data_IF_989596812540
#
_entry.id   IF_989596812540
#
_cell.length_a   1.000
_cell.length_b   1.000
_cell.length_c   1.000
_cell.angle_alpha   90.00
_cell.angle_beta   90.00
_cell.angle_gamma   90.00
#
_symmetry.space_group_name_H-M   'P 1'
#
loop_
_entity.id
_entity.type
_entity.pdbx_description
1 polymer ?
#
# COMPACT_ATOMS: atom_id res chain seq x y z
N UNK A 1 17.10 29.62 -35.39
CA UNK A 1 16.07 28.43 -35.50
C UNK A 1 16.63 27.22 -34.87
N UNK A 2 17.36 26.99 -34.54
CA UNK A 2 18.45 25.47 -34.55
C UNK A 2 18.46 25.24 -32.25
N UNK A 3 18.41 26.20 -31.86
CA UNK A 3 18.52 26.56 -30.41
C UNK A 3 17.67 26.37 -29.57
N UNK A 4 15.93 26.04 -30.39
CA UNK A 4 14.60 26.12 -30.18
C UNK A 4 14.46 24.80 -29.75
N UNK A 5 14.45 24.00 -30.70
CA UNK A 5 13.98 22.42 -31.24
C UNK A 5 14.74 21.58 -30.41
N UNK A 6 15.58 21.50 -29.69
CA UNK A 6 16.80 20.96 -28.66
C UNK A 6 15.84 20.87 -27.22
N UNK A 7 15.46 21.65 -26.70
CA UNK A 7 14.78 22.48 -25.49
C UNK A 7 13.48 22.00 -25.33
N UNK A 8 12.60 21.53 -26.60
CA UNK A 8 11.36 20.87 -26.88
C UNK A 8 11.24 18.66 -26.58
N UNK A 9 12.37 17.85 -26.58
CA UNK A 9 12.88 17.13 -26.37
C UNK A 9 12.69 16.18 -25.38
N UNK A 10 13.00 17.44 -24.17
CA UNK A 10 13.43 16.86 -22.50
C UNK A 10 11.84 17.00 -21.77
N UNK A 11 10.71 17.26 -22.81
CA UNK A 11 9.75 17.58 -21.78
C UNK A 11 8.90 16.17 -21.90
N UNK A 12 8.76 15.32 -22.76
CA UNK A 12 8.23 13.60 -23.03
C UNK A 12 8.35 13.19 -21.30
N UNK A 13 9.17 13.15 -20.88
CA UNK A 13 9.77 12.37 -19.71
C UNK A 13 8.92 13.17 -18.27
N UNK A 14 9.00 14.40 -18.54
CA UNK A 14 8.40 15.33 -17.54
C UNK A 14 7.14 15.48 -17.54
N UNK A 15 6.39 15.34 -18.73
CA UNK A 15 5.20 15.28 -18.84
C UNK A 15 4.52 14.06 -18.49
N UNK A 16 5.28 12.84 -19.06
CA UNK A 16 5.06 11.47 -18.77
C UNK A 16 5.37 11.05 -16.78
N UNK A 17 6.05 11.94 -16.35
CA UNK A 17 5.95 11.75 -14.85
C UNK A 17 5.05 12.28 -14.27
N UNK A 18 4.73 13.81 -14.77
CA UNK A 18 3.39 14.18 -14.27
C UNK A 18 2.42 13.80 -14.55
N UNK A 19 2.18 13.08 -15.68
CA UNK A 19 0.98 12.22 -16.25
C UNK A 19 0.96 10.73 -15.40
N UNK A 20 1.91 10.37 -14.63
CA UNK A 20 2.22 9.23 -13.31
C UNK A 20 1.73 9.62 -12.33
N UNK A 21 2.26 10.72 -11.92
CA UNK A 21 1.64 11.85 -10.96
C UNK A 21 0.62 12.01 -10.99
N UNK A 22 0.09 12.40 -12.04
CA UNK A 22 -1.44 12.97 -11.96
C UNK A 22 -2.31 11.85 -11.88
N UNK A 23 -2.09 10.61 -12.22
CA UNK A 23 -2.49 9.67 -12.16
C UNK A 23 -2.19 8.13 -11.35
N UNK A 24 -1.33 8.85 -10.22
CA UNK A 24 -1.18 8.23 -8.99
C UNK A 24 -2.24 8.03 -8.13
N UNK A 25 -3.15 6.38 -8.70
CA UNK A 25 -4.26 6.36 -7.74
C UNK A 25 -3.50 5.59 -6.64
N UNK A 26 -3.76 5.60 -5.45
CA UNK A 26 -3.11 4.73 -3.86
C UNK A 26 -4.46 3.89 -3.74
N UNK A 27 -6.03 3.43 -4.29
CA UNK A 27 -6.70 2.61 -4.68
C UNK A 27 -6.93 1.62 -4.81
N UNK A 28 -6.89 0.34 -4.15
CA UNK A 28 -7.07 -0.64 -4.21
C UNK A 28 -7.88 -1.29 -5.17
N UNK A 29 -7.56 -1.71 -6.59
CA UNK A 29 -8.19 -2.08 -7.61
C UNK A 29 -9.48 -2.61 -7.28
N UNK A 30 -10.61 -2.06 -7.52
CA UNK A 30 -11.99 -3.03 -7.24
C UNK A 30 -12.49 -3.91 -8.10
N UNK A 31 -12.68 -4.91 -8.04
CA UNK A 31 -13.44 -5.78 -9.13
C UNK A 31 -13.80 -5.34 -9.96
N UNK A 32 -13.78 -5.72 -11.30
CA UNK A 32 -13.90 -5.00 -12.18
C UNK A 32 -15.38 -4.76 -12.40
N UNK A 33 -15.94 -3.50 -12.88
CA UNK A 33 -17.16 -3.65 -13.33
C UNK A 33 -16.90 -4.34 -14.85
N UNK A 34 -17.90 -4.91 -15.19
CA UNK A 34 -17.49 -5.93 -16.39
C UNK A 34 -18.13 -4.72 -18.12
N UNK A 35 -17.87 -3.55 -17.55
CA UNK A 35 -18.41 -2.52 -18.60
C UNK A 35 -16.79 -1.74 -18.85
N UNK A 36 -16.01 -1.53 -18.31
CA UNK A 36 -15.30 -0.66 -18.09
C UNK A 36 -13.95 -1.60 -19.06
N UNK A 37 -14.26 -0.80 -20.39
CA UNK A 37 -13.44 -0.58 -21.36
C UNK A 37 -11.92 -0.61 -21.41
N UNK A 38 -11.04 -1.39 -21.23
CA UNK A 38 -9.45 -1.28 -20.60
C UNK A 38 -8.44 -0.44 -21.15
N UNK A 39 -8.78 0.04 -19.88
CA UNK A 39 -7.63 1.62 -20.02
C UNK A 39 -6.33 0.95 -20.16
N UNK A 40 -5.64 1.40 -21.18
CA UNK A 40 -4.42 1.28 -21.43
C UNK A 40 -3.59 0.93 -20.05
N UNK A 41 -2.61 -0.12 -19.95
CA UNK A 41 -2.04 -0.83 -18.37
C UNK A 41 -0.63 1.03 -19.03
N UNK A 42 -1.08 1.32 -17.91
CA UNK A 42 -0.56 3.26 -17.17
C UNK A 42 0.65 1.81 -16.69
N UNK A 43 1.71 1.92 -16.90
CA UNK A 43 3.10 1.12 -16.63
C UNK A 43 3.58 2.06 -16.07
N UNK A 44 2.79 2.19 -14.40
CA UNK A 44 2.81 2.57 -13.41
C UNK A 44 4.83 1.98 -12.76
N UNK A 45 5.36 2.62 -12.99
CA UNK A 45 6.89 2.00 -12.33
C UNK A 45 7.27 1.52 -10.76
N UNK A 46 7.69 0.71 -10.51
CA UNK A 46 8.17 -0.24 -9.26
C UNK A 46 7.75 1.10 -8.42
N UNK A 47 8.33 1.76 -8.50
CA UNK A 47 8.53 2.97 -7.38
C UNK A 47 7.42 3.62 -6.99
N UNK A 48 6.53 4.04 -7.94
CA UNK A 48 5.23 4.64 -8.22
C UNK A 48 3.94 3.80 -7.83
N UNK A 49 4.12 2.58 -8.51
CA UNK A 49 2.91 1.68 -8.76
C UNK A 49 3.12 0.66 -7.13
N UNK A 50 4.23 0.96 -6.11
CA UNK A 50 4.15 -0.52 -5.65
C UNK A 50 4.57 0.56 -4.43
N UNK A 51 6.35 0.88 -4.30
CA UNK A 51 6.89 1.32 -3.07
C UNK A 51 5.69 2.59 -2.67
N UNK A 52 5.36 3.50 -3.49
CA UNK A 52 4.70 4.78 -2.67
C UNK A 52 3.52 4.49 -2.18
N UNK A 53 2.77 3.68 -2.54
CA UNK A 53 1.51 2.90 -1.85
C UNK A 53 1.90 2.32 -0.60
N UNK A 54 2.81 1.40 -0.88
CA UNK A 54 3.06 0.32 0.55
C UNK A 54 3.59 0.54 1.54
N UNK A 55 4.67 2.38 1.02
CA UNK A 55 4.86 3.27 2.71
C UNK A 55 3.85 3.95 2.99
N UNK A 56 2.73 4.48 2.65
CA UNK A 56 1.85 5.33 2.21
C UNK A 56 1.11 4.55 3.64
N UNK A 57 0.67 3.06 3.05
CA UNK A 57 -0.07 2.11 3.89
C UNK A 57 0.26 1.90 5.46
N UNK A 58 1.74 1.25 5.37
CA UNK A 58 2.95 1.56 6.78
C UNK A 58 2.29 2.37 7.47
N UNK A 59 2.99 3.38 7.24
CA UNK A 59 3.12 4.97 7.77
C UNK A 59 1.61 5.60 8.22
N UNK A 60 0.88 4.84 9.63
CA UNK A 60 -0.16 5.02 10.24
C UNK A 60 0.10 6.04 11.09
N UNK A 61 -1.17 6.65 11.84
CA UNK A 61 -1.42 7.63 12.76
C UNK A 61 -0.98 6.40 13.81
N UNK A 62 -0.77 6.13 14.13
CA UNK A 62 -0.48 4.89 15.33
C UNK A 62 0.96 4.77 15.60
N UNK A 63 1.54 4.82 14.56
CA UNK A 63 3.39 5.09 14.62
C UNK A 63 3.44 6.18 15.64
N UNK A 64 3.10 7.18 15.66
CA UNK A 64 3.30 8.82 16.30
C UNK A 64 2.14 8.33 17.54
N UNK A 65 1.63 8.31 17.92
CA UNK A 65 0.83 8.42 19.25
C UNK A 65 0.76 7.09 20.05
N UNK A 66 0.91 5.91 19.33
CA UNK A 66 0.85 4.43 20.71
C UNK A 66 2.51 3.81 20.80
N UNK A 67 3.46 4.51 19.53
CA UNK A 67 4.83 3.50 19.78
C UNK A 67 5.63 4.37 20.46
N UNK A 68 5.37 6.11 21.16
CA UNK A 68 5.41 6.69 22.33
C UNK A 68 5.45 5.75 23.09
N UNK A 69 4.12 5.60 23.92
CA UNK A 69 3.88 5.19 25.00
C UNK A 69 4.23 3.82 25.05
N UNK A 70 4.15 3.19 24.10
CA UNK A 70 4.31 2.09 24.47
C UNK A 70 5.95 1.75 25.09
N UNK A 71 6.96 2.81 23.84
CA UNK A 71 8.07 2.82 24.10
C UNK A 71 8.57 3.51 25.87
N UNK A 72 7.41 4.30 25.98
CA UNK A 72 7.32 5.00 27.48
C UNK A 72 7.20 4.39 28.56
N UNK A 73 6.20 3.28 28.33
CA UNK A 73 6.12 2.40 29.42
C UNK A 73 7.03 1.06 29.65
N UNK A 74 7.06 0.17 28.37
CA UNK A 74 8.02 -0.84 28.24
C UNK A 74 9.58 -0.77 28.44
N UNK A 75 10.24 0.81 28.58
CA UNK A 75 11.68 1.00 28.13
C UNK A 75 12.00 1.05 26.45
N UNK A 76 13.63 1.64 26.55
CA UNK A 76 13.98 1.16 25.25
C UNK A 76 14.51 0.17 24.88
N UNK A 77 14.98 -1.49 25.60
CA UNK A 77 15.08 -2.59 25.18
C UNK A 77 13.97 -3.25 25.20
N UNK A 78 12.57 -3.38 25.57
CA UNK A 78 11.81 -3.98 25.32
C UNK A 78 10.94 -3.46 24.21
N UNK A 79 11.15 -2.41 24.21
CA UNK A 79 10.25 -1.32 23.03
C UNK A 79 11.38 -1.48 21.78
N UNK A 80 12.40 -2.14 21.51
CA UNK A 80 13.51 -2.17 20.76
C UNK A 80 12.64 -3.89 20.01
N UNK A 81 12.99 -4.66 21.26
CA UNK A 81 12.39 -6.30 20.76
C UNK A 81 11.23 -6.11 20.19
N UNK A 82 9.85 -5.67 20.61
CA UNK A 82 8.78 -5.51 20.25
C UNK A 82 8.58 -5.26 18.61
N UNK A 83 9.56 -3.98 18.41
CA UNK A 83 9.92 -3.74 16.93
C UNK A 83 10.32 -4.30 16.00
N UNK A 84 11.58 -4.99 16.57
CA UNK A 84 12.17 -6.08 15.68
C UNK A 84 11.15 -7.42 15.40
N UNK A 85 10.53 -7.99 16.30
CA UNK A 85 9.64 -8.89 16.38
C UNK A 85 8.22 -8.95 14.87
N UNK A 86 7.71 -7.45 15.12
CA UNK A 86 6.87 -7.03 14.54
C UNK A 86 7.60 -7.07 12.69
N UNK A 87 8.89 -6.37 12.68
CA UNK A 87 9.36 -6.09 11.21
C UNK A 87 9.81 -7.50 11.10
N UNK A 88 10.46 -8.21 11.55
CA UNK A 88 10.31 -10.06 11.09
C UNK A 88 9.26 -10.67 11.25
N UNK A 89 8.49 -10.15 11.12
CA UNK A 89 6.78 -10.98 11.04
C UNK A 89 6.35 -10.34 9.74
N UNK A 90 6.08 -9.06 9.22
CA UNK A 90 6.12 -8.57 8.46
C UNK A 90 6.77 -9.10 7.45
N UNK A 91 8.38 -8.86 7.39
CA UNK A 91 9.04 -9.26 6.39
C UNK A 91 8.94 -10.61 5.74
N UNK A 92 8.51 -11.96 6.66
CA UNK A 92 8.05 -13.14 6.41
C UNK A 92 6.71 -13.24 5.58
N UNK A 93 5.76 -12.20 6.17
CA UNK A 93 4.64 -12.30 5.14
C UNK A 93 5.04 -11.59 3.61
N UNK A 94 6.07 -10.78 3.73
CA UNK A 94 5.95 -9.87 2.81
C UNK A 94 6.99 -11.25 1.49
N UNK A 95 7.65 -12.10 2.04
CA UNK A 95 8.56 -13.25 1.64
C UNK A 95 7.30 -14.28 1.17
N UNK A 96 6.42 -13.96 1.87
CA UNK A 96 5.53 -15.55 1.50
C UNK A 96 4.57 -14.93 0.18
N UNK A 97 4.05 -13.58 -0.02
CA UNK A 97 3.26 -12.81 -0.60
C UNK A 97 4.26 -12.49 -1.86
N UNK A 98 5.38 -12.41 -2.01
CA UNK A 98 6.04 -11.89 -3.28
C UNK A 98 6.37 -13.45 -3.98
N UNK A 99 6.44 -15.33 -2.96
CA UNK A 99 6.37 -16.44 -3.29
C UNK A 99 5.00 -16.33 -4.33
N UNK A 100 3.70 -16.24 -3.72
CA UNK A 100 2.58 -16.05 -4.25
C UNK A 100 2.60 -15.33 -5.62
N UNK A 101 2.95 -14.56 -5.28
CA UNK A 101 2.62 -13.29 -6.81
C UNK A 101 3.69 -13.73 -7.69
N UNK A 102 4.67 -14.61 -7.76
CA UNK A 102 5.53 -15.10 -8.55
C UNK A 102 4.98 -16.82 -9.09
N UNK A 103 3.73 -17.28 -8.10
CA UNK A 103 3.32 -18.09 -9.22
C UNK A 103 1.94 -17.91 -9.64
N UNK A 104 2.08 -17.57 -11.26
CA UNK A 104 1.39 -18.07 -11.94
C UNK A 104 1.63 -16.55 -12.89
N UNK A 105 0.91 -16.61 -13.86
CA UNK A 105 0.21 -15.29 -15.06
C UNK A 105 -0.49 -14.98 -13.87
N UNK A 106 0.32 -13.23 -13.56
CA UNK A 106 -0.74 -12.32 -13.10
C UNK A 106 -1.63 -11.55 -14.11
N UNK A 107 -2.80 -11.74 -13.94
CA UNK A 107 -3.88 -11.21 -15.08
C UNK A 107 -3.96 -9.68 -14.28
N UNK A 108 -5.21 -9.02 -14.85
CA UNK A 108 -5.39 -8.27 -14.29
C UNK A 108 -6.51 -7.87 -13.37
N UNK A 109 -6.25 -7.68 -12.10
CA UNK A 109 -6.42 -8.13 -10.47
C UNK A 109 -5.81 -7.66 -9.84
N UNK A 110 -6.71 -7.17 -8.76
CA UNK A 110 -6.17 -6.98 -7.27
C UNK A 110 -5.44 -8.01 -6.57
N UNK A 111 -5.14 -7.60 -5.13
CA UNK A 111 -4.11 -8.76 -4.46
C UNK A 111 -5.10 -9.91 -4.37
N UNK A 112 -6.88 -9.59 -3.79
CA UNK A 112 -7.12 -11.15 -3.79
C UNK A 112 -7.48 -11.40 -5.16
N UNK A 113 -7.52 -11.41 -6.23
CA UNK A 113 -7.69 -12.00 -7.31
C UNK A 113 -6.45 -13.08 -7.79
N UNK A 114 -5.26 -12.38 -7.15
CA UNK A 114 -4.10 -12.68 -6.91
C UNK A 114 -3.45 -14.16 -6.55
N UNK A 115 -4.49 -13.46 -4.97
CA UNK A 115 -4.27 -14.80 -4.45
C UNK A 115 -5.46 -15.93 -4.25
N UNK A 116 -6.80 -15.73 -4.88
CA UNK A 116 -7.60 -16.63 -5.09
C UNK A 116 -7.46 -17.87 -6.32
N UNK A 117 -6.20 -17.33 -7.29
CA UNK A 117 -5.69 -17.90 -8.14
C UNK A 117 -4.77 -19.28 -7.50
N UNK A 118 -4.01 -18.41 -6.48
CA UNK A 118 -2.64 -19.29 -6.07
C UNK A 118 -3.26 -20.45 -5.36
N UNK A 119 -4.54 -20.56 -4.42
CA UNK A 119 -4.23 -21.15 -3.32
C UNK A 119 -5.68 -21.48 -3.43
N UNK A 120 -6.33 -21.63 -4.30
CA UNK A 120 -7.69 -22.04 -4.79
C UNK A 120 -8.60 -20.78 -3.31
N UNK A 121 -10.03 -21.53 -3.86
CA UNK A 121 -11.41 -20.38 -3.85
C UNK A 121 -11.01 -20.87 -2.56
N UNK A 122 -11.10 -22.12 -1.82
CA UNK A 122 -11.48 -22.23 -0.29
C UNK A 122 -10.22 -21.18 0.49
N UNK A 123 -8.87 -21.28 0.22
CA UNK A 123 -7.96 -20.51 1.32
C UNK A 123 -8.19 -19.10 0.79
N UNK A 124 -8.58 -19.12 -0.21
CA UNK A 124 -8.26 -17.46 -1.14
C UNK A 124 -9.75 -16.99 -0.15
N UNK A 125 -10.50 -17.35 -0.53
CA UNK A 125 -12.25 -16.86 0.23
C UNK A 125 -11.98 -16.33 1.94
N UNK A 126 -11.18 -17.08 2.74
CA UNK A 126 -11.16 -17.06 4.03
C UNK A 126 -10.07 -16.16 4.41
N UNK A 127 -8.94 -16.15 3.61
CA UNK A 127 -7.94 -14.83 3.28
C UNK A 127 -8.42 -13.51 3.43
N UNK A 128 -9.29 -13.27 2.48
CA UNK A 128 -9.80 -12.51 2.32
C UNK A 128 -11.03 -11.94 3.04
N UNK A 129 -11.70 -12.48 3.95
CA UNK A 129 -12.96 -12.35 5.10
C UNK A 129 -12.15 -11.90 5.74
N UNK A 130 -10.70 -12.02 6.49
CA UNK A 130 -9.93 -12.35 7.14
C UNK A 130 -9.37 -10.16 6.55
N UNK A 131 -8.70 -10.64 5.70
CA UNK A 131 -8.28 -9.25 4.99
C UNK A 131 -9.39 -7.99 4.97
N UNK A 132 -10.68 -8.12 4.73
CA UNK A 132 -11.42 -7.27 4.78
C UNK A 132 -11.70 -6.80 6.47
N UNK A 133 -12.03 -7.99 7.28
CA UNK A 133 -12.59 -7.49 8.34
C UNK A 133 -11.25 -6.40 8.96
N UNK A 134 -10.29 -7.14 9.00
CA UNK A 134 -8.92 -6.13 9.61
C UNK A 134 -8.79 -4.87 8.68
N UNK A 135 -8.82 -4.30 7.69
CA UNK A 135 -8.92 -3.37 6.94
C UNK A 135 -10.21 -2.09 7.50
N UNK A 136 -11.00 -2.73 7.62
CA UNK A 136 -12.14 -2.06 8.59
C UNK A 136 -12.22 -2.03 9.42
N UNK A 137 -11.44 -2.69 10.22
CA UNK A 137 -10.96 -2.35 11.68
C UNK A 137 -9.85 -1.36 12.48
N UNK A 138 -9.00 -1.59 10.75
CA UNK A 138 -7.82 -0.69 11.01
C UNK A 138 -8.43 0.99 10.47
N UNK A 139 -9.25 1.16 9.91
CA UNK A 139 -10.16 2.41 8.94
C UNK A 139 -10.68 3.21 10.51
N UNK A 140 -11.20 1.97 11.27
CA UNK A 140 -12.04 2.64 12.70
C UNK A 140 -11.01 3.10 13.52
N UNK A 141 -9.82 2.05 13.67
CA UNK A 141 -8.82 2.96 14.66
C UNK A 141 -7.85 4.05 14.37
N UNK A 142 -8.36 4.38 12.83
CA UNK A 142 -7.21 5.15 12.51
C UNK A 142 -8.63 6.76 12.24
N UNK A 143 -9.64 6.65 12.50
CA UNK A 143 -10.66 7.65 12.59
C UNK A 143 -10.92 7.86 14.22
N UNK A 144 -10.36 7.08 14.91
CA UNK A 144 -10.54 7.63 16.67
C UNK A 144 -8.89 7.85 16.88
N UNK A 145 -8.02 7.70 16.12
CA UNK A 145 -6.92 8.52 16.52
C UNK A 145 -6.88 9.46 16.17
N UNK A 146 -7.59 9.84 14.67
CA UNK A 146 -7.58 11.49 14.59
C UNK A 146 -8.41 12.28 15.38
N UNK A 147 -9.40 11.46 15.75
CA UNK A 147 -10.52 12.16 16.57
C UNK A 147 -9.36 12.56 17.51
N UNK A 148 -8.97 11.76 18.45
CA UNK A 148 -7.98 12.08 19.32
C UNK A 148 -6.69 13.28 19.52
N UNK A 149 -6.85 13.09 18.14
CA UNK A 149 -5.66 14.37 17.93
C UNK A 149 -5.90 15.49 17.44
N UNK A 150 -7.43 15.57 17.15
CA UNK A 150 -8.11 16.99 16.85
C UNK A 150 -9.11 17.47 19.07
N UNK A 151 -9.11 16.51 19.32
CA UNK A 151 -9.15 17.15 21.01
C UNK A 151 -8.38 17.20 21.56
N UNK A 152 -7.11 16.34 21.41
CA UNK A 152 -6.22 16.76 22.33
C UNK A 152 -5.13 17.66 21.90
N UNK A 153 -5.10 18.24 20.53
CA UNK A 153 -4.27 18.63 19.99
C UNK A 153 -4.66 20.35 19.87
N UNK A 154 -5.78 20.41 20.79
CA UNK A 154 -6.66 21.84 20.83
C UNK A 154 -5.96 22.46 22.28
N UNK A 155 -5.33 22.14 22.88
CA UNK A 155 -4.56 23.03 23.99
C UNK A 155 -2.79 23.24 23.16
#
# INVERSE_FOLDING_TARGET
>A
MKFLIDELEDRPRAATFLTSLANYSNTIPTADDPDVKPVPPARMGTLIGVYLPCIQNIFGVILFIRLTWVVGTAGAIQGFLIVLTCCCTTMLTAISMSAIATNGVVPAGGSYFMIGRALGPECGGAVGMLFYTGTTLAAAMYIVGAVEIVLYGKL
#
